data_IF_632501024331
#
_entry.id   IF_632501024331
#
_cell.length_a   1.000
_cell.length_b   1.000
_cell.length_c   1.000
_cell.angle_alpha   90.00
_cell.angle_beta   90.00
_cell.angle_gamma   90.00
#
_symmetry.space_group_name_H-M   'P 1'
#
loop_
_entity.id
_entity.type
_entity.pdbx_description
1 polymer ?
#
# COMPACT_ATOMS: atom_id res chain seq x y z
N UNK A 1 3.29 10.39 -29.04
CA UNK A 1 3.92 10.54 -27.89
C UNK A 1 4.20 9.74 -27.14
N UNK A 2 5.64 9.58 -26.22
CA UNK A 2 6.13 8.48 -26.14
C UNK A 2 5.43 8.95 -24.39
N UNK A 3 5.42 7.41 -24.01
CA UNK A 3 4.53 7.62 -22.28
C UNK A 3 5.94 6.66 -21.63
N UNK A 4 5.58 8.07 -20.39
CA UNK A 4 6.63 7.24 -19.36
C UNK A 4 6.36 5.87 -18.99
N UNK A 5 7.80 5.33 -18.48
CA UNK A 5 7.62 4.00 -17.80
C UNK A 5 7.00 4.02 -16.77
N UNK A 6 5.59 3.09 -16.30
CA UNK A 6 5.35 3.28 -14.99
C UNK A 6 6.25 2.45 -13.45
N UNK A 7 6.89 1.46 -14.32
CA UNK A 7 7.51 0.98 -13.62
C UNK A 7 9.14 1.57 -12.73
N UNK A 8 9.08 2.81 -13.88
CA UNK A 8 10.44 3.67 -13.88
C UNK A 8 10.01 4.69 -12.73
N UNK A 9 9.04 5.32 -12.60
CA UNK A 9 7.83 5.99 -12.07
C UNK A 9 7.83 5.46 -10.42
N UNK A 10 7.31 3.98 -10.13
CA UNK A 10 7.29 3.85 -8.92
C UNK A 10 8.87 2.93 -7.95
N UNK A 11 10.14 3.15 -9.17
CA UNK A 11 11.03 2.26 -8.69
C UNK A 11 11.20 0.97 -8.94
N UNK A 12 10.24 0.04 -9.54
CA UNK A 12 9.79 -0.83 -9.61
C UNK A 12 10.81 -1.58 -10.61
N UNK A 13 11.54 -3.27 -10.05
CA UNK A 13 12.85 -3.51 -10.44
C UNK A 13 12.94 -5.08 -11.10
N UNK A 14 11.75 -5.60 -10.05
CA UNK A 14 11.14 -6.85 -10.12
C UNK A 14 9.90 -7.04 -10.26
N UNK A 15 9.50 -8.50 -10.08
CA UNK A 15 8.03 -8.04 -10.12
C UNK A 15 7.17 -8.72 -9.09
N UNK A 16 7.95 -9.54 -8.11
CA UNK A 16 7.52 -9.32 -6.55
C UNK A 16 7.40 -8.06 -6.31
N UNK A 17 7.99 -7.03 -6.45
CA UNK A 17 8.15 -5.64 -5.81
C UNK A 17 6.52 -5.21 -6.03
N UNK A 18 5.85 -4.53 -4.58
CA UNK A 18 4.95 -4.23 -4.98
C UNK A 18 4.90 -2.16 -4.29
N UNK A 19 4.89 -1.52 -5.17
CA UNK A 19 4.48 -0.26 -5.43
C UNK A 19 3.65 0.06 -4.16
N UNK A 20 4.05 1.46 -3.48
CA UNK A 20 2.84 1.85 -2.27
C UNK A 20 2.30 2.78 -2.83
N UNK A 21 0.98 3.32 -2.08
CA UNK A 21 0.68 5.10 -1.92
C UNK A 21 -0.02 4.93 -0.95
N UNK A 22 0.20 5.15 0.35
CA UNK A 22 -0.70 5.84 1.54
C UNK A 22 -1.35 6.98 1.62
N UNK A 23 -2.43 6.85 1.62
CA UNK A 23 -3.15 8.24 1.49
C UNK A 23 -2.81 9.35 0.13
N UNK A 24 -2.62 8.24 -1.02
CA UNK A 24 -2.38 9.27 -1.96
C UNK A 24 -0.97 9.30 -2.45
N UNK A 25 -0.37 9.23 -1.39
CA UNK A 25 1.30 9.40 -1.52
C UNK A 25 2.16 8.50 -1.99
N UNK A 26 3.12 8.42 -2.81
CA UNK A 26 4.05 7.57 -2.67
C UNK A 26 4.99 7.33 -2.06
N UNK A 27 4.91 6.37 -1.21
CA UNK A 27 5.85 5.98 -0.06
C UNK A 27 7.15 4.84 0.03
N UNK A 28 7.97 4.95 0.59
CA UNK A 28 9.51 3.79 0.29
C UNK A 28 9.31 3.09 1.17
N UNK A 29 10.00 2.26 2.01
CA UNK A 29 10.56 1.63 0.87
C UNK A 29 9.23 0.78 0.21
N UNK A 30 9.01 -0.24 -0.78
CA UNK A 30 8.28 -1.17 -1.49
C UNK A 30 7.87 -1.99 -0.26
N UNK A 31 6.23 -3.16 -1.21
CA UNK A 31 6.04 -3.77 -0.27
C UNK A 31 6.65 -5.44 -1.47
N UNK A 32 5.69 -5.84 -0.92
CA UNK A 32 6.33 -7.36 -1.93
C UNK A 32 4.66 -8.14 -2.00
N UNK A 33 4.68 -8.94 -3.07
CA UNK A 33 3.91 -10.01 -3.57
C UNK A 33 3.94 -10.90 -3.13
N UNK A 34 3.38 -11.99 -2.41
CA UNK A 34 3.70 -13.29 -2.19
C UNK A 34 2.82 -14.43 -1.87
N UNK A 35 2.15 -15.34 -2.46
CA UNK A 35 1.06 -16.19 -2.68
C UNK A 35 -0.15 -15.52 -2.77
N UNK A 36 -0.17 -14.86 -3.73
CA UNK A 36 -1.42 -13.85 -3.88
C UNK A 36 -1.70 -13.00 -2.98
N UNK A 37 -0.85 -12.91 -2.06
CA UNK A 37 -1.07 -11.27 -0.75
C UNK A 37 -0.20 -10.64 -0.78
N UNK A 38 -0.77 -9.29 -0.31
CA UNK A 38 0.58 -8.21 -0.26
C UNK A 38 0.78 -7.93 1.22
N UNK A 39 2.29 -7.77 1.07
CA UNK A 39 2.73 -7.47 2.30
C UNK A 39 3.75 -6.09 2.27
N UNK A 40 3.37 -5.32 3.43
CA UNK A 40 4.12 -4.20 3.55
C UNK A 40 5.43 -4.18 4.48
N UNK A 41 6.50 -3.40 4.44
CA UNK A 41 7.60 -3.53 5.23
C UNK A 41 7.53 -3.24 6.86
N UNK A 42 7.90 -4.02 7.76
CA UNK A 42 7.59 -2.92 9.30
C UNK A 42 7.78 -1.05 9.32
N UNK A 43 9.12 -0.79 8.61
CA UNK A 43 9.33 0.18 8.93
C UNK A 43 8.05 1.41 7.83
N UNK A 44 7.13 0.97 7.21
CA UNK A 44 6.28 1.67 7.08
C UNK A 44 4.87 1.51 7.24
N UNK A 45 5.04 0.14 7.96
CA UNK A 45 3.62 0.29 8.65
C UNK A 45 3.59 1.08 10.22
N UNK A 46 4.42 1.18 10.75
CA UNK A 46 5.24 1.88 11.72
C UNK A 46 5.11 3.21 11.25
N UNK A 47 5.63 3.84 10.28
CA UNK A 47 5.57 5.00 10.16
C UNK A 47 4.46 5.77 9.76
N UNK A 48 3.63 4.70 8.80
CA UNK A 48 2.63 5.41 8.08
C UNK A 48 0.81 5.04 8.80
N UNK A 49 0.95 3.81 8.71
CA UNK A 49 -0.29 2.89 9.17
C UNK A 49 -0.61 3.07 10.50
N UNK A 50 -0.15 2.41 11.19
CA UNK A 50 0.19 2.03 12.49
C UNK A 50 1.16 2.16 13.57
N UNK A 51 2.10 2.81 14.42
CA UNK A 51 3.00 2.88 15.37
C UNK A 51 2.83 1.88 16.73
N UNK A 52 1.64 0.92 17.06
CA UNK A 52 1.36 -0.23 18.10
C UNK A 52 1.94 -1.28 17.26
N UNK A 53 2.14 -1.53 16.00
CA UNK A 53 3.23 -2.61 15.74
C UNK A 53 4.48 -2.69 16.27
N UNK A 54 5.61 -3.76 16.32
CA UNK A 54 6.57 -3.84 17.08
C UNK A 54 7.50 -5.10 16.95
N UNK A 55 8.32 -4.90 15.79
CA UNK A 55 8.75 -6.05 15.17
C UNK A 55 10.12 -6.17 16.47
N UNK A 56 10.37 -7.48 16.65
CA UNK A 56 11.76 -7.88 17.55
C UNK A 56 12.51 -8.20 16.70
N UNK A 57 13.67 -8.28 16.29
CA UNK A 57 14.35 -9.03 15.31
C UNK A 57 15.38 -10.21 16.19
N UNK A 58 15.68 -9.90 17.05
CA UNK A 58 16.54 -10.58 18.14
C UNK A 58 15.30 -12.10 18.68
N UNK A 59 14.10 -11.70 18.87
CA UNK A 59 13.33 -13.00 19.08
C UNK A 59 12.30 -13.66 17.61
N UNK A 60 12.58 -12.88 16.87
CA UNK A 60 12.15 -12.83 15.22
C UNK A 60 10.10 -13.04 15.71
N UNK A 61 10.31 -12.14 16.45
CA UNK A 61 8.12 -11.87 16.68
C UNK A 61 7.68 -10.50 16.30
N UNK A 62 6.65 -10.46 15.80
CA UNK A 62 5.71 -9.36 15.74
C UNK A 62 4.87 -9.32 16.57
N UNK A 63 4.88 -8.03 17.33
CA UNK A 63 3.80 -7.88 18.47
C UNK A 63 3.05 -6.46 18.35
N UNK A 64 1.72 -6.72 18.59
CA UNK A 64 0.59 -5.65 18.76
C UNK A 64 -0.10 -5.99 20.28
N UNK A 65 0.33 -4.34 20.97
CA UNK A 65 -0.71 -3.84 22.06
C UNK A 65 -1.90 -3.70 22.37
N UNK A 66 -2.78 -4.21 22.77
CA UNK A 66 -4.41 -4.13 22.99
C UNK A 66 -4.48 -3.66 24.38
N UNK A 67 -5.70 -2.81 24.06
CA UNK A 67 -5.93 -2.94 26.10
C UNK A 67 -5.88 -3.52 26.98
N UNK A 68 -6.52 -4.96 26.71
CA UNK A 68 -6.27 -5.93 27.87
C UNK A 68 -5.10 -7.03 27.39
N UNK A 69 -4.78 -7.23 26.13
CA UNK A 69 -4.52 -8.24 25.45
C UNK A 69 -2.88 -8.03 24.47
N UNK A 70 -1.98 -9.37 24.34
CA UNK A 70 -1.14 -8.72 23.50
C UNK A 70 -0.96 -10.15 22.33
N UNK A 71 -0.71 -9.27 21.28
CA UNK A 71 -1.08 -10.33 19.79
C UNK A 71 0.86 -10.45 19.50
N UNK A 72 1.16 -11.76 19.60
CA UNK A 72 2.26 -12.02 19.60
C UNK A 72 2.23 -13.37 17.84
N UNK A 73 3.19 -12.97 16.88
CA UNK A 73 3.21 -13.37 15.70
C UNK A 73 4.68 -14.08 15.32
N UNK A 74 4.84 -15.30 15.74
CA UNK A 74 6.00 -15.52 15.02
C UNK A 74 6.64 -15.85 13.16
N UNK A 75 8.01 -15.74 13.38
CA UNK A 75 8.18 -15.63 11.36
C UNK A 75 7.86 -17.07 10.51
N UNK A 76 6.76 -16.67 9.69
CA UNK A 76 6.49 -17.56 8.76
C UNK A 76 4.98 -18.28 9.27
N UNK A 77 4.50 -17.77 10.38
CA UNK A 77 3.45 -18.68 10.86
C UNK A 77 2.03 -18.09 10.18
N UNK A 78 1.44 -18.93 10.52
CA UNK A 78 -0.36 -18.44 10.09
C UNK A 78 -0.90 -18.68 11.36
N UNK A 79 -0.40 -19.13 12.28
CA UNK A 79 -0.31 -18.97 13.78
C UNK A 79 -0.14 -17.84 14.17
N UNK A 80 -1.33 -17.56 15.15
CA UNK A 80 -0.83 -16.13 16.13
C UNK A 80 -1.47 -16.77 17.55
N UNK A 81 -1.12 -15.91 18.60
CA UNK A 81 -1.62 -15.25 19.69
C UNK A 81 -2.40 -14.51 20.45
N UNK A 82 -3.18 -14.35 21.07
CA UNK A 82 -3.72 -13.18 21.68
C UNK A 82 -4.09 -13.85 23.12
N UNK A 83 -2.59 -13.18 23.99
CA UNK A 83 -1.98 -13.28 24.79
C UNK A 83 -2.32 -15.08 25.09
N UNK A 84 -3.23 -15.61 25.95
CA UNK A 84 -3.07 -17.15 25.52
C UNK A 84 -3.94 -17.86 24.59
N UNK A 85 -4.68 -17.09 24.39
CA UNK A 85 -5.43 -17.67 23.09
C UNK A 85 -4.64 -18.25 21.86
N UNK A 86 -5.18 -19.43 20.95
CA UNK A 86 -4.15 -19.22 19.47
C UNK A 86 -5.28 -19.25 18.70
N UNK A 87 -4.90 -18.23 17.45
CA UNK A 87 -5.60 -18.02 16.64
C UNK A 87 -4.88 -18.80 15.31
N UNK A 88 -5.76 -18.14 13.99
CA UNK A 88 -5.15 -18.84 12.79
C UNK A 88 -5.37 -17.84 11.35
N UNK A 89 -4.74 -17.67 10.37
CA UNK A 89 -5.21 -17.48 9.27
C UNK A 89 -4.68 -18.14 8.33
N UNK A 90 -5.44 -18.17 7.11
CA UNK A 90 -5.16 -19.12 6.03
C UNK A 90 -3.96 -18.55 5.40
N UNK A 91 -3.19 -17.57 5.79
CA UNK A 91 -2.11 -17.12 4.97
C UNK A 91 -1.05 -16.84 5.99
N UNK A 92 0.23 -16.70 5.56
CA UNK A 92 1.45 -16.66 6.56
C UNK A 92 1.19 -14.98 6.69
N UNK A 93 1.42 -14.30 8.26
CA UNK A 93 1.12 -13.45 8.40
C UNK A 93 2.33 -12.18 8.63
N UNK A 94 3.65 -13.05 8.74
CA UNK A 94 5.02 -12.37 8.64
C UNK A 94 6.04 -13.14 8.30
N UNK A 95 6.65 -12.71 7.05
CA UNK A 95 7.49 -12.92 6.55
C UNK A 95 9.02 -12.16 6.67
N UNK A 96 10.19 -12.71 6.45
CA UNK A 96 11.31 -11.94 6.15
C UNK A 96 12.30 -11.98 4.88
N UNK A 97 12.68 -10.88 4.88
CA UNK A 97 13.67 -11.01 3.65
C UNK A 97 14.90 -10.37 3.99
N UNK A 98 15.75 -11.39 4.31
CA UNK A 98 17.35 -10.79 4.98
C UNK A 98 16.60 -9.98 6.51
N UNK A 99 17.05 -8.89 6.89
CA UNK A 99 16.91 -8.29 8.05
C UNK A 99 15.47 -7.53 7.97
N UNK A 100 14.97 -7.68 6.45
CA UNK A 100 13.56 -6.55 6.19
C UNK A 100 12.26 -8.03 7.20
N UNK A 101 11.49 -7.22 7.77
CA UNK A 101 10.39 -7.72 8.26
C UNK A 101 9.09 -6.89 6.92
N UNK A 102 8.15 -8.14 6.44
CA UNK A 102 7.20 -7.65 5.74
C UNK A 102 5.60 -8.44 6.37
N UNK A 103 5.03 -7.74 6.73
CA UNK A 103 4.02 -7.56 7.28
C UNK A 103 2.32 -7.89 6.67
N UNK A 104 1.56 -8.94 6.24
CA UNK A 104 0.55 -8.71 5.60
C UNK A 104 -0.76 -7.57 5.49
N UNK A 105 -0.89 -7.33 4.80
CA UNK A 105 -1.62 -6.08 4.71
C UNK A 105 -3.46 -6.52 5.56
N UNK A 106 -3.36 -7.71 5.26
CA UNK A 106 -4.73 -8.60 5.48
C UNK A 106 -5.40 -8.69 7.39
N UNK A 107 -4.10 -8.68 7.47
CA UNK A 107 -3.76 -8.78 8.93
C UNK A 107 -3.22 -7.38 9.50
N UNK A 108 -2.89 -6.52 9.28
CA UNK A 108 -2.75 -5.13 9.53
C UNK A 108 -4.44 -4.31 9.85
N UNK A 109 -5.50 -4.79 8.58
CA UNK A 109 -6.34 -4.86 8.61
C UNK A 109 -7.44 -4.66 9.65
N UNK A 110 -6.74 -6.14 10.20
CA UNK A 110 -7.87 -6.38 11.47
C UNK A 110 -7.88 -5.74 12.83
N UNK A 111 -6.30 -4.63 12.95
CA UNK A 111 -6.45 -4.24 13.61
C UNK A 111 -6.45 -2.51 13.25
N UNK A 112 -6.43 -2.27 12.45
CA UNK A 112 -6.13 -0.93 11.68
C UNK A 112 -7.43 -0.41 10.60
N UNK A 113 -8.05 0.85 11.02
CA UNK A 113 -8.67 0.99 10.13
C UNK A 113 -8.43 1.71 8.57
N UNK A 114 -8.04 0.58 8.38
CA UNK A 114 -7.46 0.65 6.86
C UNK A 114 -8.12 0.21 5.61
N UNK A 115 -8.19 0.68 4.38
CA UNK A 115 -8.77 0.12 3.26
C UNK A 115 -7.80 -0.02 1.88
N UNK A 116 -7.61 -1.08 1.33
CA UNK A 116 -6.61 -1.56 0.30
C UNK A 116 -7.07 -1.75 -1.06
N UNK A 117 -6.73 -1.58 -2.22
CA UNK A 117 -6.86 -1.90 -3.28
C UNK A 117 -4.99 -2.45 -4.21
N UNK A 118 -5.44 -3.68 -4.47
CA UNK A 118 -4.00 -4.31 -5.49
C UNK A 118 -4.47 -4.22 -6.39
N UNK A 119 -3.53 -3.54 -7.67
CA UNK A 119 -3.20 -3.11 -9.00
C UNK A 119 -2.11 -3.92 -9.89
N UNK A 120 -2.54 -4.09 -11.13
CA UNK A 120 -0.85 -4.50 -11.92
C UNK A 120 -0.70 -3.49 -12.86
N UNK A 121 0.34 -3.82 -13.57
CA UNK A 121 1.06 -3.20 -14.67
C UNK A 121 1.13 -1.54 -14.26
N UNK A 122 1.70 -1.64 -13.45
CA UNK A 122 2.96 -1.98 -12.66
C UNK A 122 1.74 -2.67 -11.25
N UNK A 123 2.51 -3.57 -10.67
CA UNK A 123 2.02 -3.97 -9.19
C UNK A 123 2.42 -3.22 -8.46
N UNK A 124 0.91 -2.71 -7.63
CA UNK A 124 1.20 -1.46 -6.72
C UNK A 124 -0.13 -1.72 -6.08
N UNK A 125 -0.04 -1.41 -4.55
CA UNK A 125 -1.10 -1.15 -3.93
C UNK A 125 -1.24 0.21 -3.23
N UNK A 126 -2.81 0.74 -3.31
CA UNK A 126 -3.08 1.97 -2.85
C UNK A 126 -4.16 1.93 -1.25
N UNK A 127 -3.68 2.23 -0.17
CA UNK A 127 -3.63 2.07 1.25
C UNK A 127 -4.64 2.95 1.69
N UNK A 128 -5.51 3.63 2.22
CA UNK A 128 -6.49 4.24 2.73
C UNK A 128 -6.62 4.23 4.20
N UNK A 129 -5.87 5.29 4.95
CA UNK A 129 -6.30 5.34 6.45
C UNK A 129 -6.55 6.94 6.94
N UNK A 130 -6.87 7.53 6.07
CA UNK A 130 -7.93 9.00 5.90
C UNK A 130 -9.03 8.64 5.62
N UNK A 131 -10.48 8.70 5.93
CA UNK A 131 -11.68 8.44 5.47
C UNK A 131 -11.97 10.00 5.16
N UNK A 132 -11.58 11.46 5.92
CA UNK A 132 -12.58 12.38 5.56
C UNK A 132 -12.21 13.46 4.58
N UNK A 133 -11.02 13.21 4.12
CA UNK A 133 -10.95 14.34 2.82
C UNK A 133 -10.72 13.60 1.60
N UNK A 134 -11.53 12.79 1.27
CA UNK A 134 -11.51 11.80 -0.11
C UNK A 134 -12.31 12.48 -0.95
N UNK A 135 -11.69 13.37 -2.00
CA UNK A 135 -12.65 13.58 -3.16
C UNK A 135 -12.61 13.12 -4.65
N UNK A 136 -13.83 12.98 -4.73
CA UNK A 136 -13.56 11.85 -6.06
C UNK A 136 -14.25 12.60 -6.98
N UNK A 137 -13.76 12.49 -8.64
CA UNK A 137 -13.98 12.95 -9.69
C UNK A 137 -14.49 11.88 -10.44
N UNK A 138 -15.26 12.51 -11.93
CA UNK A 138 -15.85 12.14 -13.20
C UNK A 138 -14.97 12.17 -14.32
N UNK A 139 -14.06 11.44 -14.94
CA UNK A 139 -13.47 12.19 -16.35
C UNK A 139 -14.86 12.47 -17.29
N UNK A 140 -15.20 13.67 -17.98
CA UNK A 140 -16.11 13.97 -18.84
C UNK A 140 -15.83 13.86 -20.09
N UNK A 141 -14.64 13.54 -20.66
CA UNK A 141 -14.12 13.31 -21.82
C UNK A 141 -12.55 12.35 -21.66
N UNK A 142 -12.25 12.00 -22.96
CA UNK A 142 -11.45 11.33 -22.56
C UNK A 142 -9.88 12.31 -22.73
N UNK A 143 -9.26 11.54 -22.05
CA UNK A 143 -7.99 12.71 -21.39
C UNK A 143 -6.71 11.68 -21.12
N UNK A 144 -5.48 12.06 -20.55
CA UNK A 144 -3.94 12.09 -20.47
C UNK A 144 -3.78 12.64 -18.91
N UNK A 145 -3.04 11.74 -18.39
CA UNK A 145 -2.76 11.69 -16.73
C UNK A 145 -1.29 12.06 -17.32
N UNK A 146 -0.82 13.00 -17.03
CA UNK A 146 0.98 13.60 -17.00
C UNK A 146 1.74 13.43 -16.09
N UNK A 147 2.78 12.87 -15.98
CA UNK A 147 3.77 13.37 -15.08
C UNK A 147 3.89 14.78 -14.27
N UNK A 148 3.86 15.46 -15.03
CA UNK A 148 3.54 16.78 -14.13
C UNK A 148 2.50 17.56 -14.72
N UNK A 149 1.84 18.92 -14.52
CA UNK A 149 1.46 19.39 -15.52
C UNK A 149 1.79 20.09 -16.19
N UNK A 150 0.84 20.05 -17.36
CA UNK A 150 1.60 20.64 -18.81
C UNK A 150 1.42 19.40 -20.24
N UNK A 151 0.92 20.26 -21.19
CA UNK A 151 0.72 19.35 -22.54
C UNK A 151 2.03 18.97 -23.35
N UNK A 152 3.23 19.63 -22.48
CA UNK A 152 4.66 18.68 -22.39
C UNK A 152 5.33 17.98 -21.94
N UNK A 153 4.71 17.56 -20.59
CA UNK A 153 5.03 16.82 -19.92
C UNK A 153 4.70 14.73 -20.23
N UNK A 154 5.61 13.79 -19.85
CA UNK A 154 5.23 12.71 -20.54
C UNK A 154 3.99 12.24 -19.95
N UNK A 155 3.30 11.42 -20.85
CA UNK A 155 1.96 10.64 -20.46
C UNK A 155 2.35 9.73 -19.67
N UNK A 156 1.39 9.77 -18.68
CA UNK A 156 1.44 8.52 -17.67
C UNK A 156 0.56 7.13 -17.92
N UNK A 157 -0.64 7.57 -18.33
CA UNK A 157 -1.93 6.70 -18.26
C UNK A 157 -2.74 7.71 -19.26
N UNK A 158 -3.92 6.90 -19.92
CA UNK A 158 -5.18 7.33 -20.64
C UNK A 158 -6.56 6.85 -19.65
N UNK A 159 -7.11 8.50 -19.32
CA UNK A 159 -8.51 8.46 -19.06
C UNK A 159 -9.65 7.88 -20.50
N UNK A 160 -10.33 7.53 -19.69
CA UNK A 160 -11.57 7.32 -20.48
C UNK A 160 -13.04 8.17 -19.70
N UNK A 161 -13.74 8.81 -20.63
CA UNK A 161 -14.89 9.54 -20.67
C UNK A 161 -15.50 8.13 -18.99
N UNK A 162 -16.17 9.04 -18.48
CA UNK A 162 -17.06 8.25 -17.11
C UNK A 162 -16.11 7.51 -15.71
N UNK A 163 -14.47 7.61 -16.22
CA UNK A 163 -13.28 7.23 -15.52
C UNK A 163 -13.61 7.87 -14.38
N UNK A 164 -13.63 7.18 -13.12
CA UNK A 164 -13.60 7.84 -11.64
C UNK A 164 -11.71 8.24 -10.86
N UNK A 165 -11.35 9.23 -10.87
CA UNK A 165 -10.47 9.77 -10.08
C UNK A 165 -10.66 10.16 -8.70
N UNK A 166 -9.15 10.09 -7.98
CA UNK A 166 -9.45 10.38 -6.51
C UNK A 166 -8.55 12.00 -6.93
N UNK A 167 -9.17 13.16 -6.21
CA UNK A 167 -8.50 14.35 -6.28
C UNK A 167 -7.40 14.08 -5.48
N UNK A 168 -6.19 14.50 -5.49
CA UNK A 168 -5.32 14.79 -4.52
C UNK A 168 -4.96 16.19 -4.37
N UNK A 169 -4.98 17.06 -5.53
CA UNK A 169 -4.69 18.15 -5.48
C UNK A 169 -5.27 18.80 -6.55
N UNK A 170 -5.84 20.44 -5.93
CA UNK A 170 -5.97 21.22 -7.43
C UNK A 170 -5.10 22.36 -7.60
N UNK A 171 -5.00 22.95 -8.76
CA UNK A 171 -4.22 23.68 -9.25
C UNK A 171 -5.76 24.65 -10.19
N UNK A 172 -5.30 25.74 -10.73
CA UNK A 172 -6.13 26.07 -11.86
C UNK A 172 -6.95 25.46 -12.86
N UNK A 173 -5.32 25.28 -13.71
CA UNK A 173 -5.75 24.66 -15.14
C UNK A 173 -5.53 22.76 -14.69
N UNK A 174 -5.03 22.24 -13.77
CA UNK A 174 -4.53 21.05 -13.37
C UNK A 174 -4.44 20.52 -11.87
N UNK A 175 -5.11 18.88 -12.60
CA UNK A 175 -5.24 18.86 -10.90
C UNK A 175 -4.39 16.88 -10.71
N UNK A 176 -3.88 17.12 -9.41
CA UNK A 176 -3.04 15.67 -9.15
C UNK A 176 -4.34 14.93 -8.77
N UNK A 177 -4.32 13.66 -9.58
CA UNK A 177 -5.04 12.65 -9.62
C UNK A 177 -4.40 11.47 -9.15
N UNK A 178 -5.52 10.55 -8.35
CA UNK A 178 -5.50 8.56 -8.55
C UNK A 178 -6.22 8.42 -9.18
N UNK A 179 -5.26 7.63 -10.14
CA UNK A 179 -6.41 6.66 -10.88
C UNK A 179 -6.39 4.93 -10.13
N UNK A 180 -7.55 4.69 -10.43
CA UNK A 180 -7.90 3.10 -10.93
C UNK A 180 -6.50 2.24 -11.01
#
# INVERSE_FOLDING_TARGET
KEKYDLNKYYGIENENQLALTVDNQVVEPHGMIADGKAYVQYDVVRKYINSRFYWDPNENVLLYMLPKDMVSVEVGSKDYNVSKEKKSEDYVILKTEGSTAYIALDFIQQYTDIEYEVYENPSRVAIVTDWDDITTAEVKKDTQVRYQGGVKSPILTELKKKDEVTIVESEQNWKKVRTK
#
